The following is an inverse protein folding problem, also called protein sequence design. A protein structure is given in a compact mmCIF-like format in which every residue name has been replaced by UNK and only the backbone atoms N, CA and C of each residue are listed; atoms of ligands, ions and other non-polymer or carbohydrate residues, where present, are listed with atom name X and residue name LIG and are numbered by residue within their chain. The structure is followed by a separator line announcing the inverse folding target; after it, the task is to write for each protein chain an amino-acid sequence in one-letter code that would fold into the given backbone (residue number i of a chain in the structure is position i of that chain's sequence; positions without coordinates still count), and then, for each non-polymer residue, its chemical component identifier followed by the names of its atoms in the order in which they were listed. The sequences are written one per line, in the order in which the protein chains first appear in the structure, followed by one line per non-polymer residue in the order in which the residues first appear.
data_IF_882967551128
#
_entry.id   IF_882967551128
#
_cell.length_a   1.000
_cell.length_b   1.000
_cell.length_c   1.000
_cell.angle_alpha   90.00
_cell.angle_beta   90.00
_cell.angle_gamma   90.00
#
_symmetry.space_group_name_H-M   'P 1'
#
loop_
_entity.id
_entity.type
_entity.pdbx_description
1 polymer ?
#
# COMPACT_ATOMS: atom_id res chain seq x y z
N UNK A 1 -25.71 4.12 -44.07
CA UNK A 1 -26.40 2.59 -44.70
C UNK A 1 -25.45 2.12 -45.26
N UNK A 2 -24.15 1.60 -45.55
CA UNK A 2 -23.09 1.22 -46.05
C UNK A 2 -22.39 0.21 -45.22
N UNK A 3 -22.67 -0.82 -45.69
CA UNK A 3 -21.84 -2.03 -45.16
C UNK A 3 -20.91 -2.54 -45.96
N UNK A 4 -19.83 -3.13 -45.01
CA UNK A 4 -18.68 -4.33 -45.02
C UNK A 4 -18.19 -4.46 -46.74
N UNK A 5 -16.70 -4.53 -46.64
CA UNK A 5 -15.69 -4.92 -46.90
C UNK A 5 -14.83 -5.02 -46.18
N UNK A 6 -15.24 -6.32 -45.61
CA UNK A 6 -14.49 -7.17 -44.40
C UNK A 6 -13.67 -7.84 -44.91
N UNK A 7 -11.83 -7.38 -44.77
CA UNK A 7 -10.88 -7.71 -45.98
C UNK A 7 -10.55 -9.57 -45.16
N UNK A 8 -10.14 -10.26 -46.13
CA UNK A 8 -10.13 -11.59 -45.84
C UNK A 8 -8.82 -12.58 -44.82
N UNK A 9 -7.54 -10.96 -45.08
CA UNK A 9 -6.69 -11.26 -44.35
C UNK A 9 -7.18 -11.18 -42.52
N UNK A 10 -8.22 -10.88 -42.04
CA UNK A 10 -8.88 -10.45 -40.76
C UNK A 10 -9.41 -11.02 -39.65
N UNK A 11 -9.79 -12.51 -41.03
CA UNK A 11 -10.24 -13.53 -40.12
C UNK A 11 -9.09 -14.91 -39.40
N UNK A 12 -8.29 -14.81 -39.86
CA UNK A 12 -6.90 -15.59 -39.40
C UNK A 12 -6.41 -14.60 -38.01
N UNK A 13 -6.42 -13.05 -38.46
CA UNK A 13 -6.16 -12.35 -36.92
C UNK A 13 -6.99 -12.91 -36.01
N UNK A 14 -8.37 -12.44 -36.56
CA UNK A 14 -9.33 -12.83 -35.26
C UNK A 14 -9.02 -14.38 -34.44
N UNK A 15 -9.06 -15.29 -35.37
CA UNK A 15 -8.52 -16.63 -34.65
C UNK A 15 -7.36 -16.85 -34.00
N UNK A 16 -6.47 -16.13 -34.01
CA UNK A 16 -5.19 -16.35 -33.18
C UNK A 16 -5.56 -15.60 -32.17
N UNK A 17 -6.37 -14.19 -31.99
CA UNK A 17 -6.74 -13.51 -30.82
C UNK A 17 -7.44 -14.51 -30.21
N UNK A 18 -8.28 -15.17 -30.51
CA UNK A 18 -9.06 -15.50 -29.28
C UNK A 18 -8.55 -17.05 -28.90
N UNK A 19 -7.43 -17.78 -29.85
CA UNK A 19 -6.97 -18.64 -29.05
C UNK A 19 -5.66 -18.26 -28.10
N UNK A 20 -6.15 -17.49 -27.88
CA UNK A 20 -4.50 -16.93 -26.71
C UNK A 20 -5.20 -16.42 -25.19
N UNK A 21 -6.81 -16.41 -25.88
CA UNK A 21 -7.61 -15.70 -24.58
C UNK A 21 -7.77 -17.64 -23.62
N UNK A 22 -6.18 -17.76 -22.88
CA UNK A 22 -6.64 -18.48 -21.37
C UNK A 22 -6.23 -17.68 -20.50
N UNK A 23 -6.77 -16.51 -20.28
CA UNK A 23 -6.53 -15.68 -18.68
C UNK A 23 -7.19 -16.11 -18.01
N UNK A 24 -7.39 -17.37 -17.49
CA UNK A 24 -8.44 -17.82 -16.62
C UNK A 24 -7.57 -16.75 -15.53
N UNK A 25 -7.90 -15.76 -14.76
CA UNK A 25 -7.44 -15.16 -13.90
C UNK A 25 -8.44 -15.08 -12.62
N UNK A 26 -8.09 -16.27 -11.59
CA UNK A 26 -8.88 -16.51 -10.52
C UNK A 26 -9.46 -14.95 -9.80
N UNK A 27 -10.82 -14.93 -10.06
CA UNK A 27 -12.00 -14.11 -8.84
C UNK A 27 -10.90 -13.03 -8.25
N UNK A 28 -10.74 -11.84 -8.49
CA UNK A 28 -10.89 -10.84 -7.25
C UNK A 28 -11.92 -11.43 -6.27
N UNK A 29 -11.70 -11.92 -5.21
CA UNK A 29 -12.12 -11.54 -4.15
C UNK A 29 -12.58 -10.03 -3.71
N UNK A 30 -13.58 -9.86 -3.71
CA UNK A 30 -13.85 -8.52 -2.73
C UNK A 30 -12.65 -8.05 -2.00
N UNK A 31 -12.36 -7.15 -2.02
CA UNK A 31 -11.46 -6.26 -1.51
C UNK A 31 -11.37 -5.58 -0.10
N UNK A 32 -12.30 -6.21 0.79
CA UNK A 32 -12.25 -6.26 2.32
C UNK A 32 -11.62 -7.59 3.37
N UNK A 33 -11.50 -8.38 3.07
CA UNK A 33 -10.04 -9.26 3.62
C UNK A 33 -8.44 -9.07 3.08
N UNK A 34 -8.10 -7.68 2.64
CA UNK A 34 -6.74 -7.82 2.79
C UNK A 34 -6.44 -6.74 4.01
N UNK A 35 -6.22 -7.69 5.11
CA UNK A 35 -5.43 -6.95 5.91
C UNK A 35 -3.92 -8.12 6.34
N UNK A 36 -3.16 -7.63 5.84
CA UNK A 36 -1.71 -7.89 5.60
C UNK A 36 -0.92 -6.89 6.21
N UNK A 37 -1.61 -5.74 6.43
CA UNK A 37 -0.92 -4.62 6.44
C UNK A 37 -0.65 -3.70 7.73
N UNK A 38 -0.70 -4.55 8.64
CA UNK A 38 -0.14 -4.57 9.96
C UNK A 38 -0.85 -3.89 10.70
N UNK A 39 -2.48 -4.51 11.13
CA UNK A 39 -3.70 -3.86 12.02
C UNK A 39 -2.91 -3.37 13.55
N UNK A 40 -2.68 -1.82 13.13
CA UNK A 40 -2.08 -0.91 14.16
C UNK A 40 -3.69 -0.05 14.10
N UNK A 41 -4.58 -0.70 14.27
CA UNK A 41 -6.00 0.68 14.84
C UNK A 41 -5.21 1.08 16.18
N UNK A 42 -5.24 2.05 15.95
CA UNK A 42 -4.63 3.44 16.99
C UNK A 42 -5.59 4.18 17.17
N UNK A 43 -6.11 4.74 18.21
CA UNK A 43 -7.71 5.63 18.43
C UNK A 43 -6.84 6.94 19.50
N UNK A 44 -7.39 7.83 19.23
CA UNK A 44 -6.37 9.38 19.74
C UNK A 44 -6.37 8.74 21.60
N UNK A 45 -5.63 9.69 22.03
CA UNK A 45 -5.74 11.07 21.84
C UNK A 45 -4.67 11.53 21.29
N UNK A 46 -4.21 12.76 21.08
CA UNK A 46 -2.87 13.42 20.12
C UNK A 46 -1.83 13.37 21.30
N UNK A 47 -0.95 12.59 21.54
CA UNK A 47 0.23 12.96 22.85
C UNK A 47 1.38 12.25 21.64
N UNK A 48 2.00 13.44 21.50
CA UNK A 48 3.63 13.39 20.36
C UNK A 48 4.77 12.87 20.89
N UNK A 49 4.76 11.57 20.59
CA UNK A 49 6.56 10.75 20.76
C UNK A 49 7.35 11.45 19.90
N UNK A 50 8.57 12.37 20.00
CA UNK A 50 9.50 12.07 19.18
C UNK A 50 10.73 10.86 19.45
N UNK A 51 10.77 10.56 17.78
CA UNK A 51 12.31 9.21 17.79
C UNK A 51 13.24 9.88 17.31
N UNK A 52 14.48 8.78 17.13
CA UNK A 52 15.36 9.14 16.32
C UNK A 52 15.58 8.86 15.37
N UNK A 53 14.75 8.75 14.57
CA UNK A 53 14.38 8.19 13.08
C UNK A 53 14.04 10.08 12.49
N UNK A 54 13.93 11.02 13.22
CA UNK A 54 13.33 12.23 12.92
C UNK A 54 11.88 12.72 12.92
N UNK A 55 11.49 11.32 13.41
CA UNK A 55 10.02 11.44 12.93
C UNK A 55 9.59 12.08 14.36
N UNK A 56 7.95 12.61 14.20
CA UNK A 56 6.79 13.02 15.69
C UNK A 56 5.88 12.13 15.70
N UNK A 57 5.89 11.05 15.80
CA UNK A 57 4.74 9.99 16.00
C UNK A 57 3.59 11.05 16.68
N UNK A 58 2.28 10.47 16.43
CA UNK A 58 0.96 11.20 16.93
C UNK A 58 0.53 11.08 18.24
N UNK A 59 1.17 9.38 18.81
CA UNK A 59 1.13 9.10 20.23
C UNK A 59 1.57 7.94 20.02
N UNK A 60 1.56 7.79 21.62
CA UNK A 60 2.48 6.15 21.79
C UNK A 60 1.92 4.79 21.12
N UNK A 61 0.73 4.82 21.08
CA UNK A 61 0.15 3.81 20.10
C UNK A 61 0.87 3.92 19.14
N UNK A 62 0.83 4.64 18.00
CA UNK A 62 1.77 4.61 16.84
C UNK A 62 3.13 4.46 16.73
N UNK A 63 3.51 5.47 17.87
CA UNK A 63 5.34 4.70 17.95
C UNK A 63 5.46 3.68 18.26
N UNK A 64 4.86 2.65 19.44
CA UNK A 64 4.64 1.14 19.51
C UNK A 64 4.38 0.24 18.00
N UNK A 65 3.20 0.43 17.27
CA UNK A 65 3.32 0.74 16.02
C UNK A 65 4.70 0.20 14.89
N UNK A 66 4.91 1.19 15.70
CA UNK A 66 6.73 1.45 14.09
C UNK A 66 7.51 0.66 14.94
N UNK A 67 7.62 0.30 16.17
CA UNK A 67 9.10 -0.45 16.80
C UNK A 67 8.36 -1.29 16.70
N UNK A 68 7.35 -2.23 16.95
CA UNK A 68 6.68 -3.54 16.07
C UNK A 68 7.03 -4.20 14.93
N UNK A 69 6.76 -2.55 13.75
CA UNK A 69 7.07 -2.65 12.81
C UNK A 69 8.92 -3.15 11.97
N UNK A 70 9.47 -2.51 12.81
CA UNK A 70 11.25 -2.54 12.64
C UNK A 70 11.45 -3.68 13.20
N UNK A 71 10.50 -4.52 14.67
CA UNK A 71 11.23 -5.79 14.79
C UNK A 71 10.54 -6.88 13.94
N UNK A 72 9.76 -6.77 13.39
CA UNK A 72 9.24 -8.14 11.88
C UNK A 72 10.48 -7.86 11.29
N UNK A 73 10.36 -6.68 10.87
CA UNK A 73 11.91 -6.80 9.55
C UNK A 73 13.35 -6.26 9.97
N UNK A 74 13.19 -6.96 10.92
CA UNK A 74 14.65 -7.12 11.96
C UNK A 74 15.72 -5.65 11.27
N UNK A 75 14.77 -4.54 11.84
CA UNK A 75 15.34 -3.50 11.36
C UNK A 75 15.82 -2.25 12.92
N UNK A 76 16.93 -1.83 13.04
CA UNK A 76 17.09 -0.81 14.43
C UNK A 76 16.11 -0.29 15.11
N UNK A 77 16.11 -0.67 15.87
CA UNK A 77 14.76 -0.12 17.07
C UNK A 77 14.84 1.23 17.07
N UNK A 78 14.07 2.14 17.39
CA UNK A 78 14.11 3.82 17.65
C UNK A 78 14.16 3.91 19.14
N UNK A 79 15.29 4.79 19.38
CA UNK A 79 14.90 5.24 20.80
C UNK A 79 14.15 7.03 20.46
N UNK A 80 13.65 6.88 21.84
CA UNK A 80 13.19 8.19 22.36
C UNK A 80 13.65 9.53 22.61
N UNK A 81 13.82 10.36 21.82
CA UNK A 81 14.36 11.54 21.69
C UNK A 81 13.48 12.68 22.24
N UNK A 82 14.79 14.24 22.54
CA UNK A 82 13.82 15.32 22.88
C UNK A 82 13.20 15.96 21.39
N UNK A 83 11.82 16.30 21.85
CA UNK A 83 10.90 17.23 20.52
C UNK A 83 11.78 17.87 19.87
N UNK A 84 12.85 19.12 20.82
CA UNK A 84 13.47 20.14 20.64
C UNK A 84 14.27 19.55 19.30
N UNK A 85 14.95 18.76 19.39
CA UNK A 85 16.11 18.16 18.17
C UNK A 85 15.09 17.91 16.68
N UNK A 86 13.94 17.70 16.99
CA UNK A 86 13.32 17.59 15.51
C UNK A 86 12.51 18.63 14.76
N UNK A 87 13.11 18.72 13.42
CA UNK A 87 12.42 19.64 12.55
C UNK A 87 10.99 20.38 13.04
N UNK A 88 10.86 20.97 12.79
CA UNK A 88 8.95 21.76 13.17
C UNK A 88 8.27 20.87 12.15
N UNK A 89 7.16 20.32 12.15
CA UNK A 89 6.37 19.59 11.15
C UNK A 89 6.05 20.50 10.59
N UNK A 90 6.44 20.62 9.20
CA UNK A 90 5.64 21.06 8.20
C UNK A 90 4.31 20.89 8.19
N UNK A 91 3.53 22.22 8.64
CA UNK A 91 2.30 22.22 8.19
C UNK A 91 1.81 21.61 7.08
N UNK A 92 1.22 21.01 6.27
CA UNK A 92 0.24 21.06 5.01
C UNK A 92 -1.17 20.77 5.11
#
# INVERSE_FOLDING_TARGET
MGQECLDSRYSLFIILALLSVTSAAPQSLPGWAGWAEWECPCMPPYDPVCASDLRRYTNECVFHCRQRYLELNNKPALTVVDCSLLPPTQEQ
#
